data_IF_707480540738
#
_entry.id   IF_707480540738
#
_cell.length_a   1.000
_cell.length_b   1.000
_cell.length_c   1.000
_cell.angle_alpha   90.00
_cell.angle_beta   90.00
_cell.angle_gamma   90.00
#
_symmetry.space_group_name_H-M   'P 1'
#
loop_
_entity.id
_entity.type
_entity.pdbx_description
1 polymer ?
#
# COMPACT_ATOMS: atom_id res chain seq x y z
N UNK A 1 25.06 -8.52 -9.76
CA UNK A 1 24.18 -7.12 -9.46
C UNK A 1 23.17 -6.76 -8.94
N UNK A 2 23.06 -6.25 -7.65
CA UNK A 2 22.22 -5.67 -6.44
C UNK A 2 22.63 -6.01 -4.91
N UNK A 3 22.87 -4.75 -4.33
CA UNK A 3 23.25 -5.19 -2.73
C UNK A 3 22.86 -6.20 -2.49
N UNK A 4 21.84 -7.32 -2.36
CA UNK A 4 21.74 -8.50 -1.75
C UNK A 4 21.75 -8.45 -0.67
N UNK A 5 22.88 -8.28 0.40
CA UNK A 5 23.30 -8.27 1.51
C UNK A 5 22.91 -6.80 2.21
N UNK A 6 22.12 -5.69 1.72
CA UNK A 6 21.92 -4.50 2.04
C UNK A 6 22.69 -3.15 1.80
N UNK A 7 21.82 -2.41 2.03
CA UNK A 7 22.79 -0.87 1.85
C UNK A 7 23.17 -0.81 0.83
N UNK A 8 24.70 0.29 0.04
CA UNK A 8 24.52 0.83 -1.08
C UNK A 8 25.85 0.55 -1.77
N UNK A 9 26.16 -0.41 -2.88
CA UNK A 9 27.17 -0.67 -3.80
C UNK A 9 28.31 0.48 -3.90
N UNK A 10 27.79 1.59 -3.35
CA UNK A 10 28.91 3.14 -3.57
C UNK A 10 29.42 3.81 -2.68
N UNK A 11 30.16 4.68 -2.83
CA UNK A 11 30.51 5.41 -1.31
C UNK A 11 29.45 6.31 -0.79
N UNK A 12 29.34 6.79 0.42
CA UNK A 12 28.20 7.30 1.14
C UNK A 12 28.23 8.79 0.19
N UNK A 13 29.64 9.25 0.13
CA UNK A 13 29.64 10.64 -0.93
C UNK A 13 28.83 10.59 -1.94
N UNK A 14 29.16 9.56 -2.73
CA UNK A 14 28.39 9.37 -4.42
C UNK A 14 26.70 9.22 -3.87
N UNK A 15 26.35 8.46 -2.51
CA UNK A 15 24.92 8.08 -2.50
C UNK A 15 24.59 9.55 -1.96
N UNK A 16 24.73 10.69 -1.20
CA UNK A 16 24.39 11.53 -0.91
C UNK A 16 24.64 12.60 -2.36
N UNK A 17 25.25 12.70 -3.20
CA UNK A 17 25.19 13.27 -4.26
C UNK A 17 23.76 12.86 -5.33
N UNK A 18 23.56 11.72 -5.22
CA UNK A 18 22.37 11.24 -5.56
C UNK A 18 20.92 11.62 -4.77
N UNK A 19 21.31 11.11 -3.98
CA UNK A 19 19.71 11.83 -2.75
C UNK A 19 19.53 13.43 -3.01
N UNK A 20 20.57 13.90 -3.13
CA UNK A 20 20.57 15.77 -3.47
C UNK A 20 19.50 15.57 -5.10
N UNK A 21 20.55 15.10 -6.01
CA UNK A 21 20.10 15.34 -6.94
C UNK A 21 18.27 14.74 -7.17
N UNK A 22 17.86 13.35 -6.57
CA UNK A 22 16.42 12.69 -6.90
C UNK A 22 15.68 13.54 -6.05
N UNK A 23 16.01 13.92 -4.61
CA UNK A 23 15.08 14.57 -3.70
C UNK A 23 15.06 15.80 -3.16
N UNK A 24 15.88 16.85 -3.64
CA UNK A 24 15.83 17.56 -3.37
C UNK A 24 14.80 18.80 -3.68
N UNK A 25 13.69 18.44 -4.07
CA UNK A 25 12.36 18.99 -3.88
C UNK A 25 11.01 18.65 -3.36
N UNK A 26 11.70 17.52 -2.56
CA UNK A 26 10.59 17.27 -1.73
C UNK A 26 10.86 18.13 -0.15
N UNK A 27 9.65 17.97 0.49
CA UNK A 27 9.57 18.66 1.95
C UNK A 27 11.14 18.01 2.55
N UNK A 28 11.51 18.66 3.52
CA UNK A 28 12.36 18.20 4.74
C UNK A 28 11.75 17.01 5.64
N UNK A 29 12.44 16.26 5.70
CA UNK A 29 12.59 14.71 6.54
C UNK A 29 12.09 14.63 7.40
N UNK A 30 11.00 14.19 7.97
CA UNK A 30 10.06 14.66 9.41
C UNK A 30 10.96 13.63 10.01
N UNK A 31 11.86 13.55 10.24
CA UNK A 31 13.12 12.84 11.12
C UNK A 31 14.55 13.06 10.60
N UNK A 32 15.33 14.37 10.08
CA UNK A 32 16.49 14.06 9.51
C UNK A 32 17.55 13.49 10.04
N UNK A 33 17.52 12.98 11.17
CA UNK A 33 19.38 12.14 11.50
C UNK A 33 19.40 11.30 10.66
N UNK A 34 20.65 11.13 10.28
CA UNK A 34 21.69 10.54 9.30
C UNK A 34 21.72 9.13 9.55
N UNK A 35 21.82 8.59 8.42
CA UNK A 35 22.60 6.98 8.75
C UNK A 35 23.93 7.10 8.87
N UNK A 36 24.41 5.70 8.49
CA UNK A 36 25.82 5.66 9.01
C UNK A 36 26.69 5.98 7.17
N UNK A 37 27.80 6.33 7.23
CA UNK A 37 28.87 7.60 6.23
C UNK A 37 27.62 8.80 5.81
N UNK A 38 27.26 9.28 6.92
CA UNK A 38 26.28 10.27 7.33
C UNK A 38 25.53 10.88 5.90
N UNK A 39 24.88 10.06 5.47
CA UNK A 39 23.90 9.47 4.28
C UNK A 39 22.85 10.18 5.11
N UNK A 40 21.87 10.40 4.08
CA UNK A 40 20.74 11.69 4.86
C UNK A 40 19.52 10.83 4.42
N UNK A 41 17.98 11.38 4.80
CA UNK A 41 17.38 10.56 4.74
C UNK A 41 16.33 11.42 3.96
N UNK A 42 14.82 11.14 3.48
CA UNK A 42 14.25 11.95 2.43
C UNK A 42 12.65 11.62 2.96
N UNK A 43 12.74 10.17 3.39
CA UNK A 43 11.23 9.93 3.87
C UNK A 43 10.34 11.66 4.50
N UNK A 44 9.28 11.93 4.16
CA UNK A 44 8.52 12.93 4.09
C UNK A 44 6.71 13.03 4.09
N UNK A 45 6.07 13.87 4.66
CA UNK A 45 5.06 13.93 3.91
C UNK A 45 4.64 15.19 3.41
N UNK A 46 3.84 15.11 1.80
CA UNK A 46 3.60 16.60 1.80
C UNK A 46 2.17 16.57 1.17
N UNK A 47 1.61 17.49 2.27
CA UNK A 47 0.27 17.76 1.61
C UNK A 47 0.12 18.86 0.58
N UNK A 48 -1.02 18.20 -0.43
CA UNK A 48 -1.47 19.28 -1.89
C UNK A 48 -2.81 18.57 -1.65
N UNK A 49 -3.67 19.67 -2.54
CA UNK A 49 -4.85 19.90 -2.45
C UNK A 49 -5.43 19.00 -2.21
N UNK A 50 -5.46 19.26 -0.66
CA UNK A 50 -6.17 18.80 0.52
C UNK A 50 -5.87 16.76 0.25
N UNK A 51 -4.85 16.55 0.01
CA UNK A 51 -4.09 15.50 -0.61
C UNK A 51 -2.94 15.38 0.75
N UNK A 52 -2.99 14.66 1.71
CA UNK A 52 -1.59 14.22 2.79
C UNK A 52 -0.87 12.66 1.85
N UNK A 53 0.35 13.05 1.27
CA UNK A 53 1.05 12.12 0.66
C UNK A 53 2.23 11.48 1.57
N UNK A 54 2.10 10.61 2.51
CA UNK A 54 3.26 9.87 2.77
C UNK A 54 4.53 9.25 1.82
N UNK A 55 5.65 9.81 1.93
CA UNK A 55 6.78 9.86 0.69
C UNK A 55 7.61 8.55 1.87
N UNK A 56 7.80 7.27 1.56
CA UNK A 56 8.20 6.17 1.94
C UNK A 56 9.92 5.87 1.65
N UNK A 57 11.01 5.30 2.30
CA UNK A 57 12.00 5.19 1.91
C UNK A 57 12.48 3.54 2.47
N UNK A 58 11.32 2.88 1.18
CA UNK A 58 11.44 1.31 1.67
C UNK A 58 12.49 0.39 0.98
N UNK A 59 13.50 1.15 0.56
CA UNK A 59 14.48 0.16 0.00
C UNK A 59 16.14 0.48 0.53
N UNK A 60 15.59 1.62 1.44
CA UNK A 60 17.06 2.32 2.26
C UNK A 60 17.32 1.33 3.18
N UNK A 61 16.07 1.06 3.92
CA UNK A 61 16.24 0.77 5.36
C UNK A 61 16.33 -0.74 5.61
N UNK A 62 15.50 -1.57 4.12
CA UNK A 62 15.24 -2.73 4.48
C UNK A 62 16.46 -3.49 4.01
N UNK A 63 16.28 -4.85 5.04
CA UNK A 63 17.13 -5.63 5.39
C UNK A 63 17.59 -6.55 3.90
N UNK A 64 19.03 -6.72 3.46
CA UNK A 64 19.16 -7.75 2.54
C UNK A 64 18.89 -9.15 2.85
N UNK A 65 18.67 -9.74 1.97
CA UNK A 65 18.39 -11.27 2.32
C UNK A 65 19.61 -12.08 2.22
N UNK A 66 21.00 -11.94 1.44
CA UNK A 66 22.05 -12.82 1.77
C UNK A 66 22.28 -12.28 2.71
N UNK A 67 22.98 -13.60 3.06
CA UNK A 67 23.45 -13.88 4.74
C UNK A 67 22.82 -14.02 5.49
N UNK A 68 21.44 -13.63 5.81
CA UNK A 68 20.44 -13.40 6.27
C UNK A 68 19.44 -14.45 5.77
N UNK A 69 18.99 -14.89 4.80
CA UNK A 69 18.20 -16.12 4.03
C UNK A 69 19.13 -17.00 3.13
N UNK A 70 18.86 -18.45 3.71
CA UNK A 70 19.82 -19.43 2.79
C UNK A 70 19.29 -19.30 1.22
N UNK A 71 20.30 -19.34 0.35
CA UNK A 71 20.28 -19.21 -1.08
C UNK A 71 19.07 -20.25 -1.38
N UNK A 72 17.59 -20.08 -2.33
CA UNK A 72 16.92 -21.23 -2.65
C UNK A 72 16.39 -20.58 -3.98
N UNK A 73 17.13 -20.35 -4.73
CA UNK A 73 17.04 -20.02 -6.49
C UNK A 73 18.43 -19.38 -6.79
N UNK A 74 18.09 -18.40 -7.89
CA UNK A 74 19.41 -18.47 -8.75
C UNK A 74 19.98 -16.73 -8.31
N UNK A 75 19.39 -16.29 -7.43
CA UNK A 75 19.70 -15.15 -6.47
C UNK A 75 19.04 -15.16 -5.14
N UNK A 76 20.18 -14.24 -4.30
CA UNK A 76 20.13 -14.54 -3.02
C UNK A 76 18.58 -14.37 -2.30
N UNK A 77 17.74 -13.31 -3.27
CA UNK A 77 16.65 -12.94 -3.08
C UNK A 77 15.34 -13.60 -3.49
N UNK A 78 15.63 -15.27 -4.08
CA UNK A 78 15.13 -15.46 -5.12
C UNK A 78 14.26 -17.00 -4.65
N UNK A 79 13.02 -17.25 -4.51
CA UNK A 79 12.97 -18.79 -4.42
C UNK A 79 12.02 -19.47 -5.40
N UNK A 80 12.70 -20.64 -5.43
CA UNK A 80 12.08 -21.46 -6.60
C UNK A 80 10.80 -22.47 -6.40
N UNK A 81 11.37 -23.14 -4.74
CA UNK A 81 11.13 -24.44 -4.30
C UNK A 81 9.10 -23.86 -4.24
N UNK A 82 7.88 -24.60 -4.70
CA UNK A 82 6.62 -23.97 -4.24
C UNK A 82 6.56 -24.53 -2.89
N UNK A 83 7.00 -25.74 -2.71
CA UNK A 83 6.92 -26.62 -1.25
C UNK A 83 7.56 -25.85 -0.29
N UNK A 84 8.80 -24.88 -0.35
CA UNK A 84 9.21 -23.97 0.91
C UNK A 84 8.37 -23.32 2.09
N UNK A 85 8.72 -23.67 3.37
CA UNK A 85 8.24 -22.80 4.33
C UNK A 85 8.00 -21.43 4.17
N UNK A 86 6.92 -20.64 3.86
CA UNK A 86 7.35 -19.52 3.80
C UNK A 86 7.65 -18.66 5.54
N UNK A 87 7.34 -18.83 6.46
CA UNK A 87 7.84 -18.86 7.70
C UNK A 87 9.35 -18.50 8.00
N UNK A 88 9.63 -20.15 7.08
CA UNK A 88 11.49 -19.84 7.08
C UNK A 88 12.81 -18.76 6.89
N UNK A 89 11.99 -18.07 6.07
CA UNK A 89 11.96 -16.30 5.32
C UNK A 89 11.84 -15.26 6.22
N UNK A 90 10.74 -15.18 6.90
CA UNK A 90 10.64 -14.33 8.12
C UNK A 90 11.37 -13.94 9.35
N UNK A 91 12.66 -13.79 9.05
CA UNK A 91 13.52 -13.81 10.16
C UNK A 91 13.71 -12.89 10.84
N UNK A 92 14.07 -13.42 12.31
CA UNK A 92 14.11 -12.50 13.30
C UNK A 92 15.46 -11.24 13.05
N UNK A 93 15.29 -10.04 13.47
CA UNK A 93 15.24 -9.13 12.91
C UNK A 93 15.61 -8.23 11.73
N UNK A 94 14.70 -8.99 10.60
CA UNK A 94 14.67 -8.59 9.13
C UNK A 94 13.61 -7.45 9.60
N UNK A 95 14.51 -6.23 8.31
CA UNK A 95 13.48 -4.82 8.92
C UNK A 95 12.98 -4.56 7.49
N UNK A 96 12.08 -3.55 7.50
CA UNK A 96 11.40 -3.33 5.87
C UNK A 96 11.71 -1.61 6.34
N UNK A 97 10.71 -1.13 7.12
CA UNK A 97 10.54 0.39 6.41
C UNK A 97 11.61 1.07 8.14
N UNK A 98 11.49 0.42 8.90
CA UNK A 98 12.25 0.47 10.59
C UNK A 98 11.54 1.25 11.25
N UNK A 99 12.60 1.58 12.54
CA UNK A 99 11.01 2.37 13.61
C UNK A 99 10.89 3.65 13.17
N UNK A 100 11.98 4.39 12.91
CA UNK A 100 11.48 5.87 12.53
C UNK A 100 10.27 6.11 11.58
N UNK A 101 10.39 5.44 10.54
CA UNK A 101 9.60 5.30 9.33
C UNK A 101 8.16 4.90 10.12
N UNK A 102 8.02 4.04 10.60
CA UNK A 102 7.05 3.46 11.46
C UNK A 102 6.41 4.05 12.27
N UNK A 103 7.02 5.00 12.92
CA UNK A 103 6.74 6.01 13.70
C UNK A 103 5.92 7.21 13.31
N UNK A 104 7.15 7.64 12.48
CA UNK A 104 5.90 8.32 11.10
C UNK A 104 4.46 8.02 11.01
N UNK A 105 4.76 6.95 10.01
CA UNK A 105 3.79 6.56 9.80
C UNK A 105 2.69 6.48 10.97
N UNK A 106 2.30 6.23 12.24
CA UNK A 106 1.70 6.03 13.12
C UNK A 106 1.03 7.18 13.30
N UNK A 107 1.85 8.25 13.59
CA UNK A 107 1.51 9.88 13.81
C UNK A 107 0.52 10.38 12.96
N UNK A 108 1.20 9.80 11.49
CA UNK A 108 0.77 10.44 10.20
C UNK A 108 -0.68 9.78 10.00
N UNK A 109 -0.84 8.81 10.05
CA UNK A 109 -2.47 8.16 10.31
C UNK A 109 -2.96 8.79 11.10
N UNK A 110 -3.04 9.21 11.86
CA UNK A 110 -3.62 10.04 13.17
C UNK A 110 -3.74 11.59 12.91
N UNK A 111 -3.05 12.46 12.00
CA UNK A 111 -3.05 13.72 11.81
C UNK A 111 -3.79 14.36 10.16
N UNK A 112 -4.72 14.87 10.48
CA UNK A 112 -6.14 15.07 9.44
C UNK A 112 -6.16 16.40 9.02
N UNK A 113 -5.24 17.08 10.29
CA UNK A 113 -4.80 18.80 10.01
C UNK A 113 -4.79 19.13 8.28
N UNK A 114 -5.51 19.98 7.28
CA UNK A 114 -4.96 19.61 5.97
C UNK A 114 -5.61 19.37 5.13
N UNK A 115 -6.07 17.29 5.72
CA UNK A 115 -6.19 16.63 4.51
C UNK A 115 -7.63 15.98 4.45
N UNK A 116 -8.16 15.55 3.61
CA UNK A 116 -9.08 15.18 3.14
C UNK A 116 -8.48 13.62 3.05
N UNK A 117 -7.78 13.30 1.87
CA UNK A 117 -6.93 11.76 1.77
C UNK A 117 -5.99 11.36 1.97
N UNK A 118 -5.91 10.14 2.62
CA UNK A 118 -4.12 9.93 2.25
C UNK A 118 -3.69 8.84 1.48
N UNK A 119 -2.75 9.55 0.76
CA UNK A 119 -1.75 8.69 -0.18
C UNK A 119 -0.09 8.20 0.81
N UNK A 120 0.01 6.74 0.19
CA UNK A 120 1.28 6.39 0.71
C UNK A 120 2.23 6.36 -0.75
N UNK A 121 3.21 6.56 -0.83
CA UNK A 121 4.23 6.45 -1.85
C UNK A 121 5.29 5.60 -1.31
N UNK A 122 5.84 4.84 -2.00
CA UNK A 122 6.57 4.01 -1.89
C UNK A 122 7.38 3.02 -3.13
N UNK A 123 8.77 2.95 -3.26
CA UNK A 123 9.38 2.22 -4.73
C UNK A 123 8.65 0.96 -5.07
N UNK A 124 8.45 0.26 -4.34
CA UNK A 124 7.57 -0.98 -4.64
C UNK A 124 6.08 -1.57 -3.92
N UNK A 125 5.42 -2.39 -4.29
CA UNK A 125 4.07 -2.72 -3.76
C UNK A 125 4.87 -3.41 -2.31
N UNK A 126 3.53 -3.74 -1.67
CA UNK A 126 3.26 -4.41 -0.21
C UNK A 126 2.89 -6.06 -0.39
N UNK A 127 3.87 -6.68 -1.82
CA UNK A 127 3.25 -8.29 -1.52
C UNK A 127 4.70 -8.76 -2.74
N UNK A 128 4.40 -10.28 -2.90
CA UNK A 128 5.23 -10.95 -4.41
C UNK A 128 4.19 -10.29 -5.37
N UNK A 129 4.29 -9.22 -6.22
CA UNK A 129 2.90 -9.33 -7.37
C UNK A 129 3.44 -9.45 -8.02
N UNK A 130 4.38 -10.77 -8.25
CA UNK A 130 4.81 -11.28 -9.99
C UNK A 130 4.69 -12.82 -9.53
N UNK A 131 5.04 -13.13 -10.47
CA UNK A 131 5.25 -15.07 -10.71
C UNK A 131 6.08 -15.08 -11.60
N UNK A 132 6.44 -14.24 -12.52
CA UNK A 132 6.93 -14.65 -14.06
C UNK A 132 7.96 -13.39 -14.16
N UNK A 133 9.63 -13.94 -13.89
CA UNK A 133 10.46 -12.76 -14.32
C UNK A 133 11.31 -12.44 -15.25
N UNK A 134 11.25 -11.93 -16.37
CA UNK A 134 12.31 -11.99 -17.19
C UNK A 134 11.86 -12.35 -18.80
N UNK A 135 11.56 -13.58 -18.18
CA UNK A 135 10.49 -14.33 -19.51
C UNK A 135 9.86 -15.28 -19.51
N UNK A 136 9.11 -16.07 -20.34
CA UNK A 136 7.77 -16.48 -20.14
C UNK A 136 8.13 -17.93 -18.71
N UNK A 137 9.29 -18.07 -18.90
CA UNK A 137 9.86 -19.36 -17.83
C UNK A 137 10.19 -19.19 -16.63
N UNK A 138 10.82 -17.59 -16.77
CA UNK A 138 10.97 -17.49 -15.21
C UNK A 138 10.48 -17.43 -13.94
N UNK A 139 9.77 -18.67 -14.17
CA UNK A 139 8.94 -18.52 -12.87
C UNK A 139 9.32 -18.46 -11.64
N UNK A 140 9.10 -17.97 -10.57
CA UNK A 140 9.43 -17.86 -9.21
C UNK A 140 8.61 -18.02 -8.10
N UNK A 141 8.66 -18.30 -7.17
CA UNK A 141 7.57 -18.39 -6.19
C UNK A 141 7.49 -17.48 -5.26
N UNK A 142 8.52 -16.76 -5.56
CA UNK A 142 8.89 -15.51 -4.18
C UNK A 142 9.95 -14.53 -4.88
N UNK A 143 10.17 -13.68 -4.75
CA UNK A 143 11.09 -12.50 -4.36
C UNK A 143 11.07 -11.31 -3.19
N UNK A 144 12.23 -11.49 -2.99
CA UNK A 144 12.74 -11.09 -1.27
C UNK A 144 12.75 -9.51 -1.96
N UNK A 145 12.83 -9.18 -3.33
CA UNK A 145 13.01 -7.86 -3.54
C UNK A 145 11.95 -6.96 -3.44
N UNK A 146 10.32 -7.61 -3.57
CA UNK A 146 9.64 -6.89 -3.13
C UNK A 146 9.60 -6.73 -1.68
N UNK A 147 8.21 -5.61 -1.68
CA UNK A 147 8.45 -5.39 0.00
C UNK A 147 6.67 -6.55 0.28
N UNK A 148 7.02 -7.63 -0.43
CA UNK A 148 5.95 -9.05 0.91
C UNK A 148 7.05 -9.34 1.38
N UNK A 149 8.17 -9.25 1.55
CA UNK A 149 9.28 -9.98 2.38
C UNK A 149 10.14 -8.38 3.10
N UNK A 150 10.58 -8.29 4.64
CA UNK A 150 10.39 -9.30 5.58
C UNK A 150 8.72 -9.24 5.86
N UNK A 151 8.26 -10.63 5.64
CA UNK A 151 6.76 -10.54 6.37
C UNK A 151 6.11 -9.89 7.37
N UNK A 152 6.86 -10.04 8.53
CA UNK A 152 7.03 -9.00 9.70
C UNK A 152 6.89 -7.83 9.67
N UNK A 153 8.10 -6.86 8.93
CA UNK A 153 8.00 -6.24 8.17
C UNK A 153 6.78 -5.26 7.36
N UNK A 154 7.02 -6.19 6.33
CA UNK A 154 5.35 -5.86 5.68
C UNK A 154 3.69 -5.90 6.72
N UNK A 155 3.74 -6.53 7.54
CA UNK A 155 2.39 -6.21 8.22
C UNK A 155 2.52 -5.42 9.10
N UNK A 156 3.74 -4.72 9.32
CA UNK A 156 3.53 -3.30 10.40
C UNK A 156 3.79 -2.39 9.47
N UNK A 157 3.96 -2.40 8.41
CA UNK A 157 3.45 -1.17 7.27
C UNK A 157 2.24 -1.18 7.12
N UNK A 158 1.40 -2.02 6.80
CA UNK A 158 0.00 -2.38 6.23
C UNK A 158 -0.77 -1.88 7.51
N UNK A 159 -0.06 -2.37 8.86
CA UNK A 159 -0.95 -2.02 10.05
C UNK A 159 -0.91 -0.33 10.04
N UNK A 160 0.24 0.11 9.75
CA UNK A 160 0.31 1.70 10.21
C UNK A 160 -0.40 2.49 8.79
N UNK A 161 -0.56 2.00 7.81
CA UNK A 161 -1.57 2.48 7.04
C UNK A 161 -2.64 2.54 6.80
N UNK A 162 -3.63 1.37 6.93
CA UNK A 162 -4.90 1.24 7.46
C UNK A 162 -5.44 1.86 8.15
N UNK A 163 -5.04 2.26 9.55
CA UNK A 163 -5.25 3.60 10.51
C UNK A 163 -5.72 4.51 9.69
N UNK A 164 -5.00 4.94 8.86
CA UNK A 164 -5.54 6.04 8.19
C UNK A 164 -5.85 6.38 6.89
N UNK A 165 -6.76 4.93 6.38
CA UNK A 165 -7.56 4.97 5.57
C UNK A 165 -6.53 5.42 4.10
N UNK A 166 -5.55 4.96 4.25
CA UNK A 166 -4.44 5.12 3.29
C UNK A 166 -4.81 4.29 2.14
N UNK A 167 -4.54 5.12 1.10
CA UNK A 167 -4.45 4.36 -0.21
C UNK A 167 -2.70 3.77 -0.97
N UNK A 168 -2.36 3.56 -1.46
CA UNK A 168 -1.02 2.86 -2.26
C UNK A 168 -0.57 2.71 -3.34
N UNK A 169 0.63 3.74 -3.58
CA UNK A 169 1.04 4.15 -4.98
C UNK A 169 2.54 3.78 -5.06
N UNK A 170 2.37 2.94 -5.99
CA UNK A 170 4.16 2.11 -5.99
C UNK A 170 4.18 2.19 -7.15
N UNK A 171 5.60 1.41 -7.99
CA UNK A 171 6.35 1.51 -9.07
C UNK A 171 7.23 -0.18 -9.00
N UNK A 172 8.34 -0.10 -9.51
CA UNK A 172 9.41 -1.06 -9.41
C UNK A 172 9.14 -2.86 -9.86
N UNK A 173 8.02 -2.65 -9.83
CA UNK A 173 7.13 -4.43 -10.62
C UNK A 173 7.37 -4.37 -12.06
N UNK A 174 7.21 -3.24 -12.42
CA UNK A 174 7.23 -3.24 -14.40
C UNK A 174 5.60 -4.43 -14.96
N UNK A 175 5.04 -4.20 -13.63
CA UNK A 175 3.63 -4.94 -14.24
C UNK A 175 2.76 -3.98 -13.28
N UNK A 176 1.61 -3.39 -14.11
CA UNK A 176 0.37 -2.91 -13.19
C UNK A 176 0.18 -3.54 -12.82
N UNK A 177 -1.06 -3.41 -11.52
CA UNK A 177 -1.64 -4.16 -10.53
C UNK A 177 -2.85 -3.75 -9.70
N UNK A 178 -3.55 -4.01 -9.72
CA UNK A 178 -4.72 -3.34 -8.11
C UNK A 178 -4.43 -4.81 -7.17
N UNK A 179 -4.35 -4.69 -6.07
CA UNK A 179 -4.17 -5.27 -4.97
C UNK A 179 -5.42 -4.46 -3.89
N UNK A 180 -5.78 -5.26 -2.98
CA UNK A 180 -6.08 -5.15 -1.88
C UNK A 180 -5.63 -6.40 -1.10
N UNK A 181 -4.90 -5.52 0.09
CA UNK A 181 -4.24 -6.42 0.98
C UNK A 181 -4.60 -6.92 1.94
N UNK A 182 -4.53 -7.91 2.48
CA UNK A 182 -4.54 -8.26 4.05
C UNK A 182 -3.37 -9.09 5.12
N UNK A 183 -3.92 -8.44 6.25
CA UNK A 183 -3.43 -9.25 7.35
C UNK A 183 -3.80 -10.75 7.91
N UNK A 184 -4.98 -10.22 8.62
CA UNK A 184 -5.76 -11.23 9.42
C UNK A 184 -6.16 -12.15 8.30
N UNK A 185 -7.29 -11.70 7.53
CA UNK A 185 -7.83 -11.70 6.35
C UNK A 185 -7.95 -10.96 5.09
N UNK A 186 -8.09 -11.46 3.86
CA UNK A 186 -8.13 -11.37 2.66
C UNK A 186 -9.23 -9.73 2.83
N UNK A 187 -8.45 -8.72 2.34
CA UNK A 187 -9.41 -7.60 2.29
C UNK A 187 -9.45 -6.40 3.45
N UNK A 188 -8.53 -7.03 4.53
CA UNK A 188 -8.64 -6.16 5.88
C UNK A 188 -7.17 -5.22 6.12
N UNK A 189 -6.79 -4.36 4.80
CA UNK A 189 -5.90 -3.24 5.22
C UNK A 189 -5.73 -2.57 3.56
N UNK A 190 -4.91 -1.84 3.33
CA UNK A 190 -5.38 -1.21 2.48
C UNK A 190 -5.56 -1.41 0.56
N UNK A 191 -5.68 -0.59 -0.25
CA UNK A 191 -5.71 -1.33 -1.44
C UNK A 191 -4.52 -0.68 -1.89
N UNK A 192 -3.84 -1.01 -3.40
CA UNK A 192 -2.60 -0.67 -3.71
C UNK A 192 -2.65 -0.70 -5.20
N UNK A 193 -2.54 0.38 -5.78
CA UNK A 193 -2.17 -0.05 -7.39
C UNK A 193 -0.33 0.65 -7.36
N UNK A 194 0.00 -0.42 -7.87
CA UNK A 194 1.49 -0.60 -9.13
C UNK A 194 1.04 -0.02 -10.25
N UNK A 195 1.60 1.11 -10.76
CA UNK A 195 1.63 1.54 -11.73
C UNK A 195 2.88 0.95 -12.66
N UNK A 196 2.20 0.70 -14.46
CA UNK A 196 3.40 0.10 -15.18
C UNK A 196 4.41 0.88 -15.21
N UNK A 197 5.71 0.45 -15.87
CA UNK A 197 6.73 1.25 -16.36
C UNK A 197 6.63 1.72 -17.51
N UNK A 198 7.16 3.20 -18.03
CA UNK A 198 6.74 3.52 -18.95
C UNK A 198 7.68 2.92 -20.04
N UNK A 199 9.01 2.23 -19.81
CA UNK A 199 9.44 1.39 -20.87
C UNK A 199 9.63 0.11 -20.16
N UNK A 200 9.16 -0.87 -20.44
CA UNK A 200 8.75 -2.53 -20.15
C UNK A 200 9.98 -2.84 -20.44
N UNK A 201 11.08 -3.02 -20.08
CA UNK A 201 12.45 -3.82 -20.57
C UNK A 201 12.86 -5.01 -20.05
N UNK A 202 12.08 -5.51 -19.05
CA UNK A 202 11.89 -6.42 -17.68
C UNK A 202 10.60 -6.66 -17.15
N UNK A 203 10.55 -7.63 -17.92
CA UNK A 203 8.93 -8.31 -17.99
C UNK A 203 8.35 -9.59 -16.74
N UNK A 204 7.40 -8.71 -16.15
CA UNK A 204 6.64 -9.47 -15.01
C UNK A 204 5.22 -10.00 -15.17
N UNK A 205 5.00 -10.98 -14.93
CA UNK A 205 3.60 -11.37 -15.16
C UNK A 205 3.13 -12.18 -13.57
N UNK A 206 1.79 -11.41 -13.50
CA UNK A 206 1.08 -12.33 -12.11
C UNK A 206 0.07 -13.49 -12.62
N UNK A 207 0.35 -14.31 -12.66
CA UNK A 207 0.05 -15.99 -13.47
C UNK A 207 -0.05 -16.68 -12.01
N UNK A 208 -1.06 -16.86 -11.11
CA UNK A 208 -1.30 -17.92 -10.12
C UNK A 208 -1.78 -19.24 -10.53
N UNK A 209 -0.96 -20.51 -10.49
CA UNK A 209 -1.23 -21.44 -10.62
C UNK A 209 -2.77 -22.06 -10.80
N UNK A 210 -3.43 -21.65 -9.62
CA UNK A 210 -4.73 -21.71 -9.30
C UNK A 210 -5.85 -20.95 -9.86
N UNK A 211 -7.26 -21.09 -10.01
CA UNK A 211 -7.76 -19.48 -10.42
C UNK A 211 -8.52 -19.01 -8.38
N UNK A 212 -8.18 -17.64 -8.21
CA UNK A 212 -8.42 -16.66 -7.11
C UNK A 212 -9.87 -17.29 -6.53
N UNK A 213 -9.68 -17.01 -5.39
CA UNK A 213 -11.06 -17.33 -4.61
C UNK A 213 -11.97 -15.71 -4.52
N UNK A 214 -13.46 -16.13 -4.28
CA UNK A 214 -13.75 -14.64 -4.22
C UNK A 214 -13.83 -13.89 -5.27
N UNK A 215 -13.64 -14.43 -6.48
CA UNK A 215 -13.37 -13.76 -7.82
C UNK A 215 -14.73 -12.46 -8.41
N UNK A 216 -14.84 -11.24 -8.39
CA UNK A 216 -15.88 -11.05 -9.01
C UNK A 216 -16.01 -11.98 -10.53
N UNK A 217 -17.59 -11.84 -10.75
CA UNK A 217 -18.21 -12.52 -11.83
C UNK A 217 -17.85 -11.81 -13.40
N UNK A 218 -17.21 -12.81 -13.94
CA UNK A 218 -16.94 -12.62 -15.57
C UNK A 218 -15.28 -11.69 -15.35
N UNK A 219 -14.98 -11.48 -14.22
CA UNK A 219 -13.14 -11.03 -13.84
C UNK A 219 -11.98 -12.25 -15.09
N UNK A 220 -10.94 -11.99 -14.89
CA UNK A 220 -10.06 -13.04 -15.35
C UNK A 220 -9.42 -14.16 -13.98
N UNK A 221 -9.39 -15.36 -14.18
CA UNK A 221 -9.25 -16.32 -13.47
C UNK A 221 -8.22 -16.02 -12.83
N UNK A 222 -7.18 -15.02 -12.81
CA UNK A 222 -5.95 -14.99 -11.87
C UNK A 222 -6.82 -13.90 -10.74
N UNK A 223 -7.50 -13.22 -10.95
CA UNK A 223 -8.19 -11.93 -9.86
C UNK A 223 -8.80 -13.19 -8.82
N UNK A 224 -8.95 -12.22 -7.88
CA UNK A 224 -9.87 -12.81 -6.51
C UNK A 224 -8.46 -13.28 -5.34
N UNK A 225 -9.24 -13.95 -4.89
CA UNK A 225 -8.13 -14.30 -3.35
C UNK A 225 -6.98 -15.11 -3.71
N UNK A 226 -5.81 -14.31 -3.29
CA UNK A 226 -4.72 -15.38 -3.36
C UNK A 226 -3.88 -15.02 -2.08
N UNK A 227 -2.70 -16.33 -1.78
CA UNK A 227 -1.25 -15.85 -1.16
C UNK A 227 -0.59 -15.93 -1.92
N UNK A 228 0.38 -14.81 -1.70
CA UNK A 228 1.76 -14.83 -2.55
C UNK A 228 2.51 -15.33 -2.33
N UNK A 229 3.80 -15.20 -2.93
CA UNK A 229 5.02 -16.59 -2.65
C UNK A 229 5.31 -16.15 -0.83
N UNK A 230 4.98 -15.33 -0.13
CA UNK A 230 5.36 -15.44 1.25
C UNK A 230 4.01 -15.88 2.16
N UNK A 231 2.97 -16.73 1.26
CA UNK A 231 2.18 -16.51 2.39
C UNK A 231 1.02 -15.04 2.63
N UNK A 232 1.63 -14.28 2.51
CA UNK A 232 1.10 -12.96 2.33
C UNK A 232 -0.84 -13.04 1.61
N UNK A 233 -2.22 -12.89 2.59
CA UNK A 233 -3.16 -12.38 1.68
C UNK A 233 -3.10 -11.20 0.91
N UNK A 234 -3.48 -11.45 -0.17
CA UNK A 234 -3.62 -10.78 -1.23
C UNK A 234 -5.21 -11.16 -1.96
N UNK A 235 -6.09 -9.95 -2.78
CA UNK A 235 -6.63 -10.06 -3.30
C UNK A 235 -6.42 -9.30 -4.98
N UNK A 236 -6.53 -9.99 -5.99
CA UNK A 236 -5.26 -9.17 -6.90
C UNK A 236 -7.02 -9.04 -8.11
N UNK A 237 -7.18 -7.59 -8.53
CA UNK A 237 -8.38 -7.36 -9.06
C UNK A 237 -8.05 -6.95 -10.50
N UNK A 238 -6.91 -6.70 -11.13
CA UNK A 238 -5.81 -6.35 -12.23
C UNK A 238 -4.85 -6.65 -11.95
N UNK A 239 -4.45 -7.31 -13.46
CA UNK A 239 -2.96 -7.13 -13.71
C UNK A 239 -2.59 -6.96 -15.28
N UNK A 240 -1.94 -5.75 -15.59
CA UNK A 240 -1.63 -5.64 -16.79
C UNK A 240 -0.45 -6.62 -17.16
N UNK A 241 -0.90 -8.23 -17.68
CA UNK A 241 -0.21 -9.10 -17.87
C UNK A 241 0.10 -9.40 -19.61
N UNK A 242 1.76 -8.78 -19.79
CA UNK A 242 1.55 -8.71 -20.96
C UNK A 242 1.92 -9.97 -21.91
N UNK A 243 1.59 -9.84 -23.30
CA UNK A 243 1.46 -11.24 -24.32
C UNK A 243 2.81 -12.23 -23.47
N UNK A 244 2.84 -13.42 -23.57
CA UNK A 244 4.08 -14.30 -23.70
C UNK A 244 4.92 -14.41 -24.06
N UNK A 245 4.80 -13.81 -25.61
CA UNK A 245 6.04 -13.91 -26.81
C UNK A 245 5.40 -12.23 -27.21
N UNK A 246 5.77 -11.31 -26.35
CA UNK A 246 5.58 -10.09 -27.25
C UNK A 246 6.21 -9.63 -28.25
N UNK A 247 5.60 -9.32 -29.39
CA UNK A 247 6.06 -9.02 -30.85
C UNK A 247 6.04 -7.40 -31.18
N UNK A 248 6.81 -6.93 -31.88
CA UNK A 248 7.05 -5.68 -32.33
C UNK A 248 7.96 -4.81 -31.36
N UNK A 249 7.48 -3.30 -31.61
CA UNK A 249 8.12 -2.46 -30.83
C UNK A 249 8.55 -2.61 -29.16
N UNK A 250 9.65 -2.93 -28.78
CA UNK A 250 9.43 -3.06 -27.41
C UNK A 250 9.83 -2.23 -26.70
N UNK A 251 9.37 -1.03 -26.84
CA UNK A 251 8.63 0.02 -26.27
C UNK A 251 7.30 0.28 -25.85
N UNK A 252 6.54 -0.35 -26.99
CA UNK A 252 5.00 -0.46 -26.72
C UNK A 252 4.41 -1.56 -26.38
N UNK A 253 5.04 -3.00 -27.10
CA UNK A 253 4.85 -4.04 -26.66
C UNK A 253 4.57 -4.87 -25.62
N UNK A 254 5.14 -4.11 -24.55
CA UNK A 254 5.82 -4.94 -23.33
C UNK A 254 4.30 -4.72 -21.88
N UNK A 255 3.33 -4.15 -22.34
CA UNK A 255 2.32 -3.97 -20.79
C UNK A 255 3.14 -2.42 -20.41
N UNK A 256 3.91 -1.80 -21.56
CA UNK A 256 4.21 -0.71 -21.05
C UNK A 256 3.23 0.49 -21.09
N UNK A 257 3.48 1.80 -20.55
CA UNK A 257 2.53 2.87 -19.95
C UNK A 257 2.65 3.81 -19.31
N UNK A 258 1.45 3.89 -18.76
CA UNK A 258 1.51 5.04 -17.08
C UNK A 258 0.30 4.90 -16.62
N UNK A 259 0.32 5.12 -15.24
CA UNK A 259 -0.76 4.83 -14.15
C UNK A 259 -1.41 6.40 -14.44
N UNK A 260 -2.42 6.73 -13.76
CA UNK A 260 -3.57 7.90 -13.21
C UNK A 260 -3.67 7.71 -12.40
N UNK A 261 -3.93 8.23 -11.06
CA UNK A 261 -4.66 8.00 -9.62
C UNK A 261 -5.76 9.54 -9.76
N UNK A 262 -6.81 9.43 -9.84
CA UNK A 262 -7.60 10.56 -9.43
C UNK A 262 -7.97 10.61 -8.24
N UNK A 263 -7.75 11.42 -7.75
CA UNK A 263 -8.53 11.83 -6.16
C UNK A 263 -9.38 12.27 -6.13
N UNK A 264 -10.80 12.35 -5.86
CA UNK A 264 -11.68 13.10 -5.40
C UNK A 264 -12.10 13.35 -4.29
N UNK A 265 -11.54 14.15 -3.69
CA UNK A 265 -11.96 15.07 -2.19
C UNK A 265 -13.03 15.52 -2.07
N UNK A 266 -13.90 16.16 -2.83
CA UNK A 266 -15.16 16.06 -2.27
C UNK A 266 -15.98 14.39 -2.34
N UNK A 267 -15.66 14.06 -2.89
CA UNK A 267 -16.62 12.41 -3.13
C UNK A 267 -15.92 11.68 -1.93
N UNK A 268 -14.72 11.57 -1.53
CA UNK A 268 -14.12 10.37 -1.16
C UNK A 268 -13.73 9.50 -2.42
N UNK A 269 -13.74 9.12 -3.71
CA UNK A 269 -12.96 8.52 -4.75
C UNK A 269 -12.28 8.20 -5.30
N UNK A 270 -11.51 7.32 -4.97
CA UNK A 270 -10.02 7.35 -6.05
C UNK A 270 -10.12 6.07 -6.90
N UNK A 271 -9.82 6.77 -8.36
CA UNK A 271 -10.04 6.51 -9.47
C UNK A 271 -8.31 5.33 -9.89
N UNK A 272 -8.21 4.98 -10.33
CA UNK A 272 -7.07 3.88 -10.71
C UNK A 272 -7.33 3.95 -12.00
N UNK A 273 -6.08 4.41 -13.13
CA UNK A 273 -6.01 4.53 -14.38
C UNK A 273 -4.99 4.02 -15.28
N UNK A 274 -4.83 3.47 -15.92
CA UNK A 274 -3.98 2.31 -16.65
C UNK A 274 -3.54 2.31 -18.32
N UNK A 275 -2.87 3.48 -18.56
CA UNK A 275 -2.96 3.79 -20.04
C UNK A 275 -1.44 3.30 -20.90
N UNK A 276 -1.86 2.52 -21.65
CA UNK A 276 -0.35 2.20 -22.65
C UNK A 276 0.36 3.38 -23.46
N UNK A 277 1.62 3.31 -23.43
CA UNK A 277 2.38 4.47 -23.64
C UNK A 277 2.13 5.09 -24.92
N UNK A 278 2.34 6.27 -25.16
CA UNK A 278 1.89 7.27 -26.48
C UNK A 278 0.47 7.27 -27.33
N UNK A 279 -0.15 7.13 -26.10
CA UNK A 279 -2.18 7.32 -26.70
C UNK A 279 -2.02 8.47 -25.97
N UNK A 280 -3.27 8.63 -26.92
CA UNK A 280 -3.97 9.98 -26.25
C UNK A 280 -5.12 9.77 -25.17
N UNK A 281 -5.39 10.08 -24.24
CA UNK A 281 -5.86 9.94 -23.26
C UNK A 281 -7.74 10.52 -23.13
N UNK A 282 -7.54 11.72 -24.15
CA UNK A 282 -8.58 12.53 -24.19
C UNK A 282 -9.70 11.67 -25.48
N UNK A 283 -8.99 11.29 -26.29
CA UNK A 283 -9.25 10.38 -27.41
C UNK A 283 -10.30 9.23 -26.80
N UNK A 284 -11.35 9.28 -27.34
CA UNK A 284 -12.64 8.30 -26.84
C UNK A 284 -12.30 6.93 -27.12
N UNK A 285 -11.84 6.55 -28.15
CA UNK A 285 -11.47 5.20 -28.90
C UNK A 285 -10.15 4.54 -27.99
N UNK A 286 -8.86 5.60 -27.41
CA UNK A 286 -8.37 4.71 -26.83
C UNK A 286 -9.12 4.02 -25.69
N UNK A 287 -8.32 2.89 -25.29
CA UNK A 287 -8.44 1.72 -24.12
C UNK A 287 -7.20 1.98 -23.28
N UNK A 288 -7.87 1.85 -22.24
CA UNK A 288 -6.94 1.25 -20.80
C UNK A 288 -6.63 -0.28 -20.51
N UNK A 289 -5.67 -0.79 -20.46
CA UNK A 289 -5.43 -1.85 -19.80
C UNK A 289 -6.68 -2.62 -19.56
N UNK A 290 -6.66 -3.91 -19.46
CA UNK A 290 -7.85 -4.76 -18.95
C UNK A 290 -8.00 -4.94 -17.69
N UNK A 291 -9.24 -4.47 -17.07
CA UNK A 291 -9.20 -4.18 -15.35
C UNK A 291 -9.15 -2.79 -14.91
N UNK A 292 -8.43 -1.93 -15.82
CA UNK A 292 -9.07 -0.27 -15.96
C UNK A 292 -10.12 0.20 -16.68
N UNK A 293 -10.34 1.31 -15.96
CA UNK A 293 -10.41 2.17 -14.98
C UNK A 293 -10.77 1.28 -13.65
N UNK A 294 -10.54 1.76 -12.29
CA UNK A 294 -11.31 0.77 -11.14
C UNK A 294 -11.37 2.02 -9.99
N UNK A 295 -12.42 2.43 -9.83
CA UNK A 295 -12.51 3.40 -8.49
C UNK A 295 -13.13 2.60 -7.30
N UNK A 296 -12.74 3.30 -6.36
CA UNK A 296 -12.75 2.78 -4.68
C UNK A 296 -13.21 3.88 -4.05
N UNK A 297 -13.85 3.65 -2.62
CA UNK A 297 -14.01 4.97 -2.24
C UNK A 297 -13.02 4.96 -1.17
N UNK A 298 -12.29 5.91 -0.73
CA UNK A 298 -11.12 6.16 0.30
C UNK A 298 -11.47 4.80 1.64
N UNK A 299 -13.21 4.70 1.85
CA UNK A 299 -13.40 3.85 3.14
C UNK A 299 -12.97 2.41 3.09
N UNK A 300 -13.04 1.76 1.43
CA UNK A 300 -12.82 0.79 1.33
C UNK A 300 -10.87 0.76 1.69
N UNK A 301 -10.86 1.22 1.97
CA UNK A 301 -8.93 1.27 2.45
C UNK A 301 -8.94 0.30 3.92
N UNK A 302 -10.11 0.55 4.09
CA UNK A 302 -10.26 -0.25 5.66
C UNK A 302 -11.78 -0.26 6.60
N UNK A 303 -12.50 -1.49 5.74
CA UNK A 303 -13.70 -2.17 5.64
C UNK A 303 -14.08 -3.21 5.64
N UNK A 304 -13.32 -4.19 6.76
CA UNK A 304 -13.02 -5.20 7.26
C UNK A 304 -14.58 -5.93 6.72
N UNK A 305 -14.69 -6.79 6.19
CA UNK A 305 -15.69 -7.52 5.84
C UNK A 305 -16.76 -8.35 7.35
N UNK A 306 -15.69 -8.64 8.03
CA UNK A 306 -16.00 -9.33 9.72
C UNK A 306 -17.08 -8.46 10.26
N UNK A 307 -16.45 -7.04 10.49
CA UNK A 307 -16.95 -6.00 11.51
C UNK A 307 -18.47 -5.69 11.35
N UNK A 308 -18.79 -5.34 11.89
CA UNK A 308 -20.23 -4.10 12.04
C UNK A 308 -19.83 -2.69 12.20
N UNK A 309 -20.72 -2.16 12.22
CA UNK A 309 -21.26 -0.11 12.29
C UNK A 309 -21.52 -0.35 14.08
N UNK A 310 -20.95 0.77 14.53
CA UNK A 310 -21.51 1.46 15.57
C UNK A 310 -22.68 2.31 15.67
N UNK A 311 -23.81 2.74 15.99
CA UNK A 311 -24.46 3.68 15.83
C UNK A 311 -24.13 4.95 15.48
N UNK A 312 -25.16 5.59 14.26
CA UNK A 312 -24.49 6.93 13.96
C UNK A 312 -24.95 7.84 14.55
N UNK A 313 -23.44 8.22 14.15
CA UNK A 313 -23.24 9.75 15.06
C UNK A 313 -23.68 11.00 14.10
N UNK A 314 -23.91 11.79 14.47
CA UNK A 314 -24.16 13.23 13.48
C UNK A 314 -24.04 14.63 14.46
N UNK A 315 -23.01 15.28 13.70
CA UNK A 315 -21.88 15.86 13.97
C UNK A 315 -22.78 17.31 13.93
N UNK A 316 -22.22 18.34 14.54
CA UNK A 316 -22.97 19.91 14.55
C UNK A 316 -21.90 20.47 13.05
N UNK A 317 -20.63 20.09 13.03
CA UNK A 317 -19.49 20.33 12.04
C UNK A 317 -19.43 19.34 11.13
N UNK A 318 -19.43 20.07 10.00
CA UNK A 318 -18.34 19.32 8.79
C UNK A 318 -17.49 18.82 9.00
N UNK A 319 -17.48 17.55 8.37
CA UNK A 319 -16.31 17.25 7.74
C UNK A 319 -15.47 17.00 9.09
N UNK A 320 -15.83 16.44 10.58
CA UNK A 320 -14.20 16.06 11.80
C UNK A 320 -13.69 14.81 11.53
N UNK A 321 -12.82 15.22 12.45
CA UNK A 321 -11.78 14.14 12.26
C UNK A 321 -11.90 13.15 13.59
N UNK A 322 -12.74 11.68 13.30
CA UNK A 322 -13.07 10.91 14.23
C UNK A 322 -11.89 9.88 14.20
N UNK A 323 -11.45 9.31 15.58
CA UNK A 323 -10.72 8.30 15.92
C UNK A 323 -11.54 7.27 16.71
N UNK A 324 -11.68 6.31 16.47
CA UNK A 324 -12.03 4.32 17.16
C UNK A 324 -10.65 4.10 18.15
N UNK A 325 -10.89 3.97 19.19
CA UNK A 325 -9.80 3.13 20.38
C UNK A 325 -10.75 2.00 20.73
N UNK A 326 -10.05 1.12 20.81
CA UNK A 326 -10.47 -0.41 21.96
C UNK A 326 -10.18 -0.19 23.58
N UNK A 327 -10.89 -0.47 23.99
CA UNK A 327 -11.25 0.27 25.51
C UNK A 327 -10.06 -1.13 26.38
N UNK A 328 -10.33 -2.26 25.86
CA UNK A 328 -9.74 -3.38 26.19
C UNK A 328 -8.03 -3.05 26.27
N UNK A 329 -7.31 -2.81 24.90
CA UNK A 329 -6.35 -2.71 24.70
C UNK A 329 -5.22 -1.28 24.57
N UNK A 330 -6.74 -0.27 24.50
CA UNK A 330 -6.25 1.17 24.01
C UNK A 330 -5.78 1.11 22.79
N UNK A 331 -5.78 0.48 21.96
CA UNK A 331 -5.31 0.54 20.68
C UNK A 331 -5.64 1.62 19.80
N UNK A 332 -5.62 2.09 19.17
CA UNK A 332 -6.03 3.45 17.94
C UNK A 332 -6.42 2.04 16.76
N UNK A 333 -7.58 2.08 16.47
CA UNK A 333 -8.13 0.98 15.28
C UNK A 333 -7.83 2.28 14.49
N UNK A 334 -7.95 3.42 13.76
CA UNK A 334 -8.14 3.86 13.21
C UNK A 334 -8.48 5.67 12.96
N UNK A 335 -7.80 6.29 12.52
CA UNK A 335 -8.19 7.78 12.60
C UNK A 335 -8.87 7.90 10.78
N UNK A 336 -10.00 9.05 10.91
CA UNK A 336 -10.64 9.05 9.46
C UNK A 336 -11.34 10.87 10.00
N UNK A 337 -10.92 11.86 8.45
CA UNK A 337 -11.91 12.38 8.37
C UNK A 337 -13.13 12.21 7.29
N UNK A 338 -14.12 12.50 8.47
CA UNK A 338 -15.62 12.21 8.05
C UNK A 338 -15.92 12.90 6.52
N UNK A 339 -16.80 12.56 5.64
CA UNK A 339 -17.43 13.27 4.73
C UNK A 339 -18.86 13.74 5.04
N UNK A 340 -18.82 14.89 5.25
CA UNK A 340 -19.95 15.32 5.58
C UNK A 340 -20.50 15.23 7.46
N UNK A 341 -21.68 15.27 7.71
CA UNK A 341 -21.85 15.98 9.03
C UNK A 341 -22.31 14.55 10.00
N UNK A 342 -21.90 12.74 9.07
CA UNK A 342 -22.47 11.74 9.77
C UNK A 342 -21.50 10.83 9.41
N UNK A 343 -21.41 9.83 10.17
CA UNK A 343 -20.45 8.62 10.27
C UNK A 343 -21.23 7.51 11.12
N UNK A 344 -20.84 6.05 10.83
CA UNK A 344 -21.30 5.03 11.17
C UNK A 344 -19.92 4.30 11.57
N UNK A 345 -18.94 4.46 12.11
CA UNK A 345 -17.97 4.00 12.59
C UNK A 345 -18.03 2.52 12.33
N UNK A 346 -17.39 2.02 11.27
CA UNK A 346 -17.02 0.41 11.41
C UNK A 346 -16.10 -0.10 12.73
N UNK A 347 -16.62 -1.57 12.92
CA UNK A 347 -15.76 -1.59 14.29
C UNK A 347 -16.08 -3.40 14.83
N UNK A 348 -14.79 -3.75 15.46
CA UNK A 348 -15.25 -5.20 15.27
C UNK A 348 -16.34 -5.56 16.43
N UNK A 349 -17.35 -6.58 15.90
CA UNK A 349 -17.98 -7.29 16.91
C UNK A 349 -17.70 -7.82 18.11
N UNK A 350 -18.82 -7.51 19.28
CA UNK A 350 -18.46 -8.35 20.91
C UNK A 350 -17.60 -7.47 21.69
N UNK A 351 -17.15 -6.01 20.91
CA UNK A 351 -15.88 -5.34 21.74
C UNK A 351 -16.56 -3.68 22.62
N UNK A 352 -16.17 -3.11 23.16
CA UNK A 352 -16.31 -2.09 23.47
C UNK A 352 -15.38 -1.09 22.73
N UNK A 353 -15.40 0.15 22.61
CA UNK A 353 -14.55 1.33 21.81
C UNK A 353 -14.94 2.91 22.49
N UNK A 354 -14.08 3.48 22.83
CA UNK A 354 -13.99 4.94 22.67
C UNK A 354 -13.97 5.29 21.52
N UNK A 355 -14.56 6.69 21.35
CA UNK A 355 -14.45 7.56 20.18
C UNK A 355 -14.64 8.89 20.48
N UNK A 356 -13.52 9.12 19.79
CA UNK A 356 -12.61 10.67 19.83
C UNK A 356 -13.43 11.49 18.40
N UNK A 357 -13.33 13.04 19.09
CA UNK A 357 -13.71 13.08 17.91
C UNK A 357 -13.35 14.89 17.95
N UNK A 358 -13.30 15.26 17.04
CA UNK A 358 -12.61 17.00 16.86
C UNK A 358 -12.80 17.72 15.21
N UNK A 359 -12.58 18.64 15.13
CA UNK A 359 -12.60 19.89 13.85
C UNK A 359 -11.15 19.18 13.16
N UNK A 360 -10.23 19.22 13.34
CA UNK A 360 -8.50 18.95 12.77
C UNK A 360 -7.87 17.98 13.40
N UNK A 361 -8.42 17.85 14.38
CA UNK A 361 -7.95 16.14 15.45
C UNK A 361 -8.07 15.97 16.43
N UNK A 362 -8.68 14.58 16.65
CA UNK A 362 -9.87 13.69 17.19
C UNK A 362 -9.68 14.03 18.70
N UNK A 363 -9.76 15.50 19.17
CA UNK A 363 -9.08 15.45 21.00
C UNK A 363 -10.37 15.48 21.92
N UNK A 364 -11.35 15.25 21.24
CA UNK A 364 -11.99 15.09 22.68
C UNK A 364 -13.31 13.58 22.82
N UNK A 365 -12.90 13.03 23.86
CA UNK A 365 -13.96 11.69 23.94
C UNK A 365 -15.24 12.32 23.84
N UNK A 366 -16.21 11.71 22.90
CA UNK A 366 -17.56 12.04 22.54
C UNK A 366 -18.32 10.37 23.01
N UNK A 367 -17.58 9.72 23.20
CA UNK A 367 -18.28 8.72 23.53
C UNK A 367 -17.26 7.43 24.53
N UNK A 368 -18.03 6.82 25.14
CA UNK A 368 -17.54 5.60 26.17
C UNK A 368 -18.31 4.65 25.92
N UNK A 369 -17.17 3.40 25.71
CA UNK A 369 -18.06 1.65 25.89
C UNK A 369 -18.82 1.73 24.62
N UNK A 370 -19.03 2.47 23.57
CA UNK A 370 -19.61 1.94 22.33
C UNK A 370 -19.41 0.46 21.78
N UNK A 371 -20.64 0.37 21.30
CA UNK A 371 -20.56 -1.64 20.62
C UNK A 371 -21.10 -1.28 19.58
N UNK A 372 -21.33 -2.44 18.44
CA UNK A 372 -21.35 -2.32 17.23
C UNK A 372 -23.34 -2.99 17.16
N UNK A 373 -23.90 -1.92 16.87
CA UNK A 373 -25.46 -2.12 16.95
C UNK A 373 -26.21 -0.80 17.58
N UNK A 374 -24.96 0.02 18.10
CA UNK A 374 -25.76 0.83 19.14
C UNK A 374 -26.49 2.09 18.53
N UNK A 375 -27.07 2.54 19.33
CA UNK A 375 -28.18 3.74 19.25
C UNK A 375 -27.18 5.02 18.41
N UNK A 376 -28.39 5.63 17.57
CA UNK A 376 -27.57 7.23 16.84
C UNK A 376 -27.29 7.86 18.32
N UNK A 377 -26.37 8.88 17.42
CA UNK A 377 -26.20 9.77 18.56
C UNK A 377 -26.55 11.23 18.13
N UNK A 378 -26.24 12.22 18.81
CA UNK A 378 -25.72 13.77 18.22
C UNK A 378 -24.58 14.04 19.20
N UNK A 379 -23.77 14.54 18.51
CA UNK A 379 -22.24 14.61 19.16
C UNK A 379 -21.86 16.26 18.88
N UNK A 380 -21.53 17.22 19.50
CA UNK A 380 -21.09 18.62 19.74
C UNK A 380 -19.68 18.08 19.58
N UNK A 381 -18.65 18.65 18.72
CA UNK A 381 -17.16 18.99 18.58
C UNK A 381 -16.96 20.51 19.11
N UNK A 382 -16.31 20.31 20.24
CA UNK A 382 -15.35 21.22 21.03
C UNK A 382 -14.39 21.82 20.04
#
# INVERSE_FOLDING_TARGET
GGASDGGYSRPGDYVKEVERAQTSHFPDPVDPHKIGQGIGVWFTNLNWGNVDFAILEDRKFKTGPAGRVPKQGPRPDHIRNPDYDPASVDVDGAVLLGERQLKFLDQWSQDWEKADMKVALSATIFCGGAHIHGGANGRLHADMDSNGWPQSGRSRALSALRKGFAFHCAGDQHLATIFHHGLENHRDAIWSFCVPSIANLYLRWWEPLKPGAKREAGSPLYTGDHLDGFDNKVTNYAAANPEKKPAGNILNTRSAGFGVVRLNTKKREITMECWPRNVDISDPAVRQYKGWPRTISQFDNYDPPSWGKLGKLTFDVENPVVQLVDETSGEILYTVRVNGKTFSPGAPKGRAFTVKAGRDQASAVVLEKAEVGGSARKIRVK
#
